data_IF_234300336664
#
_entry.id   IF_234300336664
#
_cell.length_a   1.000
_cell.length_b   1.000
_cell.length_c   1.000
_cell.angle_alpha   90.00
_cell.angle_beta   90.00
_cell.angle_gamma   90.00
#
_symmetry.space_group_name_H-M   'P 1'
#
loop_
_entity.id
_entity.type
_entity.pdbx_description
1 polymer ?
#
# COMPACT_ATOMS: atom_id res chain seq x y z
N UNK A 1 7.09 -13.11 -6.49
CA UNK A 1 6.56 -11.68 -6.55
C UNK A 1 6.16 -11.09 -7.87
N UNK A 2 4.95 -11.13 -8.70
CA UNK A 2 4.94 -10.62 -9.70
C UNK A 2 4.12 -9.25 -9.25
N UNK A 3 4.24 -7.86 -9.79
CA UNK A 3 3.60 -6.66 -9.84
C UNK A 3 4.19 -6.44 -10.86
N UNK A 4 1.99 -5.86 -11.29
CA UNK A 4 1.89 -5.47 -12.68
C UNK A 4 1.02 -3.93 -12.09
N UNK A 5 0.93 -3.34 -12.84
CA UNK A 5 0.58 -1.96 -13.01
C UNK A 5 -0.52 -1.69 -13.95
N UNK A 6 -1.89 -0.75 -13.94
CA UNK A 6 -2.65 -0.50 -14.64
C UNK A 6 -3.06 0.31 -14.49
N UNK A 7 -2.86 1.47 -15.29
CA UNK A 7 -3.42 2.93 -15.62
C UNK A 7 -4.55 3.30 -15.38
N UNK A 8 -5.41 4.22 -15.02
CA UNK A 8 -7.42 4.04 -15.31
C UNK A 8 -6.94 5.25 -16.02
N UNK A 9 -7.92 4.82 -17.45
CA UNK A 9 -7.92 5.69 -18.55
C UNK A 9 -8.72 7.21 -18.31
N UNK A 10 -9.40 6.72 -17.04
CA UNK A 10 -10.49 8.53 -17.23
C UNK A 10 -9.63 9.09 -16.33
N UNK A 11 -8.25 9.06 -15.38
CA UNK A 11 -7.76 9.65 -14.53
C UNK A 11 -6.55 9.02 -14.77
N UNK A 12 -5.40 10.36 -15.33
CA UNK A 12 -3.63 9.85 -15.50
C UNK A 12 -3.56 9.52 -13.41
N UNK A 13 -3.58 10.51 -12.90
CA UNK A 13 -3.61 10.66 -11.04
C UNK A 13 -3.99 8.95 -11.04
N UNK A 14 -4.58 8.45 -11.47
CA UNK A 14 -5.22 6.80 -10.71
C UNK A 14 -4.28 6.02 -10.99
N UNK A 15 -4.15 5.17 -10.40
CA UNK A 15 -3.00 3.68 -11.01
C UNK A 15 -3.34 2.83 -10.18
N UNK A 16 -3.56 1.36 -10.30
CA UNK A 16 -3.56 0.15 -9.62
C UNK A 16 -2.58 -0.74 -9.93
N UNK A 17 -2.23 -1.14 -8.33
CA UNK A 17 -0.80 -1.92 -8.49
C UNK A 17 -1.20 -3.50 -8.11
N UNK A 18 -1.26 -4.46 -9.04
CA UNK A 18 -1.64 -5.76 -8.23
C UNK A 18 -0.46 -6.72 -7.78
N UNK A 19 -0.89 -6.95 -6.89
CA UNK A 19 0.25 -7.88 -6.56
C UNK A 19 -0.11 -9.42 -6.27
N UNK A 20 0.80 -10.27 -6.56
CA UNK A 20 0.71 -11.58 -7.19
C UNK A 20 1.80 -12.00 -6.00
N UNK A 21 1.46 -12.68 -5.42
CA UNK A 21 2.71 -14.12 -4.21
C UNK A 21 2.92 -13.18 -3.07
N UNK A 22 4.58 -13.17 -2.40
CA UNK A 22 4.29 -12.72 -1.46
C UNK A 22 5.20 -11.39 -1.26
N UNK A 23 4.14 -10.90 -0.49
CA UNK A 23 5.08 -9.80 -0.08
C UNK A 23 6.11 -9.49 1.11
N UNK A 24 7.35 -9.65 1.37
CA UNK A 24 8.26 -9.69 1.91
C UNK A 24 9.56 -9.70 2.25
N UNK A 25 10.11 -9.28 2.52
CA UNK A 25 11.60 -8.81 2.43
C UNK A 25 12.38 -9.44 1.42
N UNK A 26 12.05 -10.34 0.42
CA UNK A 26 12.48 -10.46 -1.07
C UNK A 26 11.88 -9.28 -2.27
N UNK A 27 10.88 -8.84 -2.16
CA UNK A 27 9.91 -8.50 -2.59
C UNK A 27 9.60 -6.69 -2.24
N UNK A 28 9.78 -6.81 -1.20
CA UNK A 28 8.77 -4.87 -0.23
C UNK A 28 9.67 -3.89 -0.91
N UNK A 29 10.84 -3.87 -1.18
CA UNK A 29 11.66 -2.85 -2.49
C UNK A 29 11.10 -2.90 -3.58
N UNK A 30 10.78 -3.69 -4.19
CA UNK A 30 10.42 -3.27 -5.54
C UNK A 30 8.65 -2.82 -5.40
N UNK A 31 7.80 -3.51 -5.18
CA UNK A 31 7.07 -2.38 -4.38
C UNK A 31 6.94 -1.09 -4.43
N UNK A 32 8.12 -0.75 -2.93
CA UNK A 32 8.35 1.02 -2.83
C UNK A 32 8.96 1.66 -4.51
N UNK A 33 9.68 1.01 -5.05
CA UNK A 33 10.13 1.72 -6.33
C UNK A 33 9.04 1.47 -7.21
N UNK A 34 8.45 0.95 -7.47
CA UNK A 34 7.21 0.92 -8.08
C UNK A 34 6.39 1.77 -7.83
N UNK A 35 5.79 2.38 -6.63
CA UNK A 35 5.27 3.56 -6.14
C UNK A 35 6.12 5.18 -6.54
N UNK A 36 7.25 4.63 -6.33
CA UNK A 36 7.85 5.81 -6.61
C UNK A 36 7.88 6.60 -8.02
N UNK A 37 8.45 5.56 -8.76
CA UNK A 37 8.02 5.22 -10.20
C UNK A 37 6.40 6.09 -10.79
N UNK A 38 5.31 5.43 -10.28
CA UNK A 38 4.56 5.96 -10.50
C UNK A 38 4.57 7.87 -10.04
N UNK A 39 4.49 7.82 -8.80
CA UNK A 39 4.62 9.18 -8.52
C UNK A 39 5.00 10.34 -8.81
N UNK A 40 6.03 9.92 -9.40
CA UNK A 40 7.28 10.68 -10.59
C UNK A 40 6.18 10.88 -12.21
N UNK A 41 6.09 10.04 -12.50
CA UNK A 41 5.14 10.29 -13.45
C UNK A 41 4.21 11.00 -13.19
N UNK A 42 3.21 10.94 -12.09
CA UNK A 42 1.95 11.98 -11.99
C UNK A 42 1.08 11.37 -11.00
N UNK A 43 1.08 10.11 -11.45
CA UNK A 43 0.13 9.35 -10.07
C UNK A 43 0.02 9.95 -8.92
N UNK A 44 -1.12 10.51 -8.22
CA UNK A 44 -1.63 10.78 -6.97
C UNK A 44 -2.43 10.19 -6.30
N UNK A 45 -3.27 9.15 -6.51
CA UNK A 45 -3.91 8.38 -5.93
C UNK A 45 -4.20 6.40 -6.59
N UNK A 46 -3.04 5.63 -5.59
CA UNK A 46 -3.34 4.33 -5.64
C UNK A 46 -4.25 2.97 -5.22
N UNK A 47 -4.89 1.85 -6.07
CA UNK A 47 -5.00 0.90 -5.25
C UNK A 47 -3.97 0.21 -5.68
N UNK A 48 -3.92 -0.58 -4.26
CA UNK A 48 -3.30 -1.73 -4.03
C UNK A 48 -4.34 -3.05 -4.01
N UNK A 49 -3.95 -3.46 -5.73
CA UNK A 49 -4.94 -4.60 -5.67
C UNK A 49 -4.53 -5.98 -4.67
N UNK A 50 -5.04 -6.58 -3.84
CA UNK A 50 -4.41 -7.97 -3.28
C UNK A 50 -4.99 -8.77 -3.50
N UNK A 51 -6.33 -9.50 -3.84
CA UNK A 51 -6.64 -10.56 -4.59
C UNK A 51 -5.82 -11.67 -4.99
N UNK A 52 -5.05 -11.44 -5.30
CA UNK A 52 -3.20 -12.72 -5.14
C UNK A 52 -2.26 -12.81 -4.53
N UNK A 53 -2.21 -11.90 -3.28
CA UNK A 53 -1.49 -11.67 -2.54
C UNK A 53 -1.71 -12.76 -1.30
N UNK A 54 -0.67 -13.72 -1.33
CA UNK A 54 -0.85 -14.94 -0.49
C UNK A 54 -0.19 -14.64 0.98
N UNK A 55 0.65 -13.30 0.85
CA UNK A 55 1.57 -13.48 2.55
C UNK A 55 1.85 -12.50 2.67
N UNK A 56 2.23 -11.62 3.71
CA UNK A 56 2.52 -10.60 3.85
C UNK A 56 3.42 -10.49 5.18
N UNK A 57 4.58 -10.24 4.89
CA UNK A 57 5.59 -10.34 6.44
C UNK A 57 5.51 -8.32 6.92
N UNK A 58 6.31 -8.54 7.97
CA UNK A 58 6.50 -7.44 8.25
C UNK A 58 7.83 -6.48 7.29
N UNK A 59 8.48 -6.79 6.55
CA UNK A 59 8.74 -6.31 5.65
C UNK A 59 8.16 -5.87 4.65
N UNK A 60 7.10 -6.47 4.52
CA UNK A 60 5.88 -5.97 2.95
C UNK A 60 5.05 -5.01 4.15
N UNK A 61 4.75 -5.14 5.47
CA UNK A 61 4.15 -3.66 6.76
C UNK A 61 5.00 -2.32 5.73
N UNK A 62 6.17 -2.57 6.54
CA UNK A 62 6.96 -1.59 6.22
C UNK A 62 6.73 -0.62 4.31
N UNK A 63 7.07 -1.72 3.89
CA UNK A 63 6.48 -1.20 2.34
C UNK A 63 5.17 -0.45 2.19
N UNK A 64 4.47 -1.13 2.45
CA UNK A 64 2.69 -0.64 2.53
C UNK A 64 2.60 0.88 3.20
N UNK A 65 3.57 0.81 4.41
CA UNK A 65 4.00 2.22 5.20
C UNK A 65 4.16 3.15 4.11
N UNK A 66 5.51 2.85 3.69
CA UNK A 66 6.26 3.87 3.11
C UNK A 66 5.65 4.25 1.50
N UNK A 67 4.68 3.79 1.27
CA UNK A 67 3.63 3.66 -0.03
C UNK A 67 2.87 5.02 0.45
N UNK A 68 2.20 4.86 1.75
CA UNK A 68 1.57 5.62 2.16
C UNK A 68 1.99 6.92 2.47
N UNK A 69 3.12 7.29 2.80
CA UNK A 69 4.06 8.31 3.18
C UNK A 69 4.30 9.03 1.51
N UNK A 70 4.59 8.37 0.87
CA UNK A 70 5.04 8.81 -0.29
C UNK A 70 3.53 9.24 -1.35
N UNK A 71 2.71 8.56 -0.98
CA UNK A 71 1.47 9.49 -1.72
C UNK A 71 0.83 10.49 -1.09
N UNK A 72 1.80 10.63 0.28
CA UNK A 72 1.29 12.49 1.20
C UNK A 72 2.15 12.98 0.56
N UNK A 73 3.27 13.21 -0.22
CA UNK A 73 4.23 13.91 0.00
C UNK A 73 5.07 13.58 0.97
N UNK A 74 5.22 13.16 1.93
CA UNK A 74 6.20 12.67 2.86
C UNK A 74 7.55 12.04 2.27
N UNK A 75 8.64 12.19 3.50
CA UNK A 75 9.83 11.48 3.39
C UNK A 75 9.16 9.95 3.71
N UNK A 76 10.18 9.30 2.77
CA UNK A 76 10.07 7.88 2.85
C UNK A 76 10.72 7.15 5.08
N UNK A 77 10.40 6.12 5.28
CA UNK A 77 10.76 6.16 6.73
C UNK A 77 12.16 5.06 6.19
N UNK A 78 13.04 5.33 7.02
CA UNK A 78 13.86 4.27 7.04
C UNK A 78 14.08 3.00 6.82
N UNK A 79 14.01 2.30 5.64
CA UNK A 79 13.81 1.06 5.45
C UNK A 79 14.72 0.34 6.54
N UNK A 80 15.79 0.31 6.63
CA UNK A 80 16.52 -0.73 7.31
C UNK A 80 16.37 -0.37 9.09
N UNK A 81 15.24 0.34 9.28
CA UNK A 81 14.88 0.74 10.79
C UNK A 81 13.71 -0.37 11.05
N UNK A 82 13.73 -0.80 9.86
CA UNK A 82 12.25 -2.31 10.26
C UNK A 82 10.98 -2.05 11.42
N UNK A 83 11.22 -3.01 12.71
CA UNK A 83 10.35 -3.12 13.18
C UNK A 83 10.29 -1.20 14.18
N UNK A 84 11.15 -0.67 14.27
CA UNK A 84 10.87 0.89 14.57
C UNK A 84 10.39 1.51 13.89
N UNK A 85 10.01 1.69 12.66
CA UNK A 85 9.23 1.92 11.36
C UNK A 85 7.40 1.83 11.83
N UNK A 86 7.56 0.46 12.22
CA UNK A 86 6.25 -0.40 12.72
C UNK A 86 6.12 0.36 13.97
N UNK A 87 6.31 -0.09 14.81
CA UNK A 87 6.38 1.05 16.11
C UNK A 87 6.14 2.80 16.71
N UNK A 88 6.73 3.22 15.33
CA UNK A 88 6.06 4.94 14.95
C UNK A 88 4.90 5.11 14.62
N UNK A 89 4.21 4.05 13.98
CA UNK A 89 2.52 4.12 13.28
C UNK A 89 1.66 4.76 14.32
N UNK A 90 1.63 4.62 15.67
CA UNK A 90 1.14 5.08 17.00
C UNK A 90 1.70 6.49 17.12
N UNK A 91 2.27 6.74 16.59
CA UNK A 91 2.59 8.47 16.19
C UNK A 91 1.76 9.03 14.87
N UNK A 92 1.33 8.62 13.93
CA UNK A 92 1.18 8.21 12.74
C UNK A 92 -0.48 8.21 12.69
N UNK A 93 -0.95 7.23 13.93
CA UNK A 93 -2.31 7.20 13.59
C UNK A 93 -3.25 8.34 14.05
N UNK A 94 -2.71 9.62 14.46
CA UNK A 94 -3.15 10.78 14.80
C UNK A 94 -3.48 11.86 13.21
N UNK A 95 -3.01 11.29 12.36
CA UNK A 95 -3.23 11.74 10.95
C UNK A 95 -4.47 10.76 10.29
N UNK A 96 -4.91 9.93 10.80
CA UNK A 96 -6.22 9.43 11.03
C UNK A 96 -5.93 8.29 9.22
N UNK A 97 -7.24 8.06 8.22
CA UNK A 97 -7.33 7.07 7.17
C UNK A 97 -6.55 8.17 6.37
N UNK A 98 -5.85 6.97 5.24
CA UNK A 98 -5.11 6.93 4.40
C UNK A 98 -6.34 7.87 3.12
N UNK A 99 -5.98 8.74 2.75
CA UNK A 99 -7.06 9.09 1.61
C UNK A 99 -6.46 8.80 0.53
N UNK A 100 -4.97 8.69 -0.14
CA UNK A 100 -4.55 8.31 -1.49
C UNK A 100 -3.91 6.91 -2.03
N UNK A 101 -4.19 6.28 -1.13
CA UNK A 101 -3.59 4.65 -0.70
C UNK A 101 -4.68 4.13 -0.49
N UNK A 102 -5.36 2.85 -1.02
CA UNK A 102 -6.73 2.35 -1.01
C UNK A 102 -6.28 0.78 -1.08
N UNK A 103 -6.84 -0.32 -0.27
CA UNK A 103 -6.71 -1.55 -0.62
C UNK A 103 -7.72 -2.28 -1.40
N UNK A 104 -7.16 -3.38 -2.24
CA UNK A 104 -8.81 -3.87 -2.50
C UNK A 104 -8.55 -5.58 -2.89
N UNK A 105 -9.82 -6.02 -2.72
CA UNK A 105 -9.61 -7.51 -2.51
C UNK A 105 -9.09 -8.11 -0.93
N UNK A 106 -8.74 -7.38 0.13
CA UNK A 106 -7.72 -7.91 1.25
C UNK A 106 -8.54 -9.56 1.28
N UNK A 107 -7.70 -10.19 1.69
CA UNK A 107 -7.68 -11.48 1.93
C UNK A 107 -8.18 -11.48 3.49
N UNK A 108 -8.52 -12.67 4.26
CA UNK A 108 -8.62 -12.88 5.43
C UNK A 108 -6.77 -12.99 6.19
N UNK A 109 -6.13 -13.34 5.81
CA UNK A 109 -4.58 -13.60 5.78
C UNK A 109 -4.19 -12.55 6.28
N UNK A 110 -4.27 -11.64 5.15
CA UNK A 110 -3.40 -10.09 4.77
C UNK A 110 -4.74 -9.56 5.57
N UNK A 111 -5.78 -9.58 5.65
CA UNK A 111 -6.66 -8.89 6.81
C UNK A 111 -6.02 -9.46 8.51
N UNK A 112 -6.00 -10.30 8.61
CA UNK A 112 -5.70 -10.91 10.28
C UNK A 112 -3.86 -10.31 11.04
N UNK A 113 -3.25 -9.95 9.50
CA UNK A 113 -1.49 -9.90 9.62
C UNK A 113 -2.12 -7.90 9.90
N UNK A 114 -3.03 -7.17 9.19
CA UNK A 114 -2.81 -6.15 9.36
C UNK A 114 -3.37 -5.36 10.86
N UNK A 115 -4.54 -6.49 11.15
CA UNK A 115 -4.99 -5.81 12.58
C UNK A 115 -4.22 -6.79 13.60
N UNK A 116 -3.29 -7.59 13.23
CA UNK A 116 -2.39 -7.75 14.57
C UNK A 116 -1.45 -6.38 14.62
N UNK A 117 -0.90 -5.85 13.59
CA UNK A 117 -0.56 -4.90 13.78
C UNK A 117 -0.71 -3.45 14.33
N UNK A 118 -2.16 -3.47 14.16
CA UNK A 118 -2.66 -1.96 14.10
C UNK A 118 -3.06 -1.05 13.19
N UNK A 119 -3.08 -1.69 11.87
CA UNK A 119 -3.11 -0.97 10.89
C UNK A 119 -4.32 -1.18 9.58
N UNK A 120 -5.49 -2.17 10.56
CA UNK A 120 -6.55 -2.57 9.81
C UNK A 120 -7.41 -1.26 9.22
N UNK A 121 -7.56 -0.49 10.23
CA UNK A 121 -8.38 1.08 9.88
C UNK A 121 -6.90 2.10 9.12
N UNK A 122 -5.85 2.13 9.08
CA UNK A 122 -5.06 2.84 8.29
C UNK A 122 -5.57 2.67 6.94
N UNK A 123 -6.42 2.29 6.18
CA UNK A 123 -6.94 2.08 5.06
C UNK A 123 -7.94 1.71 4.83
N UNK A 124 -8.70 2.37 4.05
CA UNK A 124 -9.84 2.32 3.09
C UNK A 124 -9.87 1.15 2.23
N UNK A 125 -10.64 -0.10 2.56
CA UNK A 125 -10.65 -1.52 2.18
C UNK A 125 -12.12 -1.28 1.17
N UNK A 126 -11.76 -1.97 -0.31
CA UNK A 126 -12.83 -1.91 -1.25
C UNK A 126 -12.71 -3.76 -1.81
N UNK A 127 -13.98 -3.75 -2.24
CA UNK A 127 -13.80 -5.46 -2.86
C UNK A 127 -14.76 -5.52 -4.11
N UNK A 128 -14.80 -4.04 -4.81
CA UNK A 128 -14.94 -3.95 -6.30
C UNK A 128 -14.00 -2.84 -7.10
N UNK A 129 -13.59 -3.39 -7.92
CA UNK A 129 -12.43 -2.86 -8.32
C UNK A 129 -12.62 -1.39 -8.85
N UNK A 130 -14.33 -1.13 -9.83
CA UNK A 130 -14.52 0.41 -9.75
C UNK A 130 -14.71 1.30 -8.52
N UNK A 131 -15.11 0.47 -7.58
CA UNK A 131 -15.83 1.47 -6.76
C UNK A 131 -14.31 2.42 -5.70
N UNK A 132 -13.14 1.31 -5.84
CA UNK A 132 -12.06 1.99 -5.09
C UNK A 132 -11.48 3.03 -6.25
N UNK A 133 -11.35 2.95 -7.23
CA UNK A 133 -11.10 3.75 -7.77
C UNK A 133 -11.66 5.18 -8.20
N UNK A 134 -13.40 4.80 -8.09
CA UNK A 134 -14.00 5.99 -7.64
C UNK A 134 -14.54 6.66 -6.87
N UNK A 135 -13.54 6.45 -6.00
CA UNK A 135 -13.34 6.96 -4.11
C UNK A 135 -12.54 8.14 -3.94
N UNK A 136 -11.77 7.88 -4.89
CA UNK A 136 -11.03 8.96 -4.97
C UNK A 136 -11.92 10.69 -5.39
#
# INVERSE_FOLDING_TARGET
MIITVTQEQSSESVAVIHLDGKLDSNSYLKLIDEGKNLFSGGVRHLVLDMTKLTYLSSAGIVALLNIARLFRGESLYDIEAGWNTIRSLDRERGGGMQKNVKLLNVTPEVHSVLDMVGIVDFFEMYAVPAEAVASF
#
